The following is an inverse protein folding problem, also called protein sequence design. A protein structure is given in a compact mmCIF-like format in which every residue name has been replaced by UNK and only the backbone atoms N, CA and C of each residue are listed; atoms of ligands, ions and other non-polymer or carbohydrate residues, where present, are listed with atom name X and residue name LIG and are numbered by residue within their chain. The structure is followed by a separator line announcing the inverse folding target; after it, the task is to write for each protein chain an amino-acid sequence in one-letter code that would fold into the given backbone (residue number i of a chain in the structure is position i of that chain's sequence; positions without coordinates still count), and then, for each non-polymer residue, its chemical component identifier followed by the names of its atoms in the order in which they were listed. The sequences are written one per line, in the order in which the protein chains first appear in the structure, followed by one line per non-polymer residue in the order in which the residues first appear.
data_IF_849205453436
#
_entry.id   IF_849205453436
#
_cell.length_a   1.000
_cell.length_b   1.000
_cell.length_c   1.000
_cell.angle_alpha   90.00
_cell.angle_beta   90.00
_cell.angle_gamma   90.00
#
_symmetry.space_group_name_H-M   'P 1'
#
loop_
_entity.id
_entity.type
_entity.pdbx_description
1 polymer ?
#
# COMPACT_ATOMS: atom_id res chain seq x y z
N UNK A 1 2.06 -13.76 12.73
CA UNK A 1 2.85 -12.62 11.64
C UNK A 1 3.19 -11.18 11.98
N UNK A 2 4.75 -10.77 11.92
CA UNK A 2 5.34 -9.92 12.11
C UNK A 2 5.95 -8.60 11.25
N UNK A 3 5.03 -9.38 10.32
CA UNK A 3 5.12 -8.39 8.65
C UNK A 3 3.80 -7.86 8.26
N UNK A 4 3.60 -7.30 7.52
CA UNK A 4 2.09 -6.58 7.21
C UNK A 4 2.00 -6.31 5.35
N UNK A 5 1.58 -6.87 4.76
CA UNK A 5 1.63 -6.77 3.16
C UNK A 5 0.66 -5.06 2.71
N UNK A 6 1.83 -3.90 2.39
CA UNK A 6 1.41 -2.75 2.41
C UNK A 6 1.79 -2.22 1.05
N UNK A 7 1.04 -1.08 0.19
CA UNK A 7 1.80 -1.00 -0.92
C UNK A 7 1.84 1.04 -0.66
N UNK A 8 1.55 1.72 0.57
CA UNK A 8 1.77 3.15 0.95
C UNK A 8 1.41 3.45 2.33
N UNK A 9 2.03 4.12 3.18
CA UNK A 9 1.96 5.16 3.89
C UNK A 9 1.82 6.90 3.77
N UNK A 10 0.77 7.21 3.84
CA UNK A 10 0.59 8.26 3.89
C UNK A 10 0.49 9.42 4.98
N UNK A 11 1.13 9.86 5.18
CA UNK A 11 0.81 10.74 6.34
C UNK A 11 0.20 12.17 6.14
N UNK A 12 -0.14 12.27 7.68
CA UNK A 12 -0.70 13.92 7.41
C UNK A 12 -2.42 13.56 6.78
N UNK A 13 -2.73 12.52 6.85
CA UNK A 13 -4.12 12.87 5.96
C UNK A 13 -5.31 13.60 7.33
N UNK A 14 -6.37 13.71 6.58
CA UNK A 14 -7.29 14.61 7.17
C UNK A 14 -8.87 13.99 7.42
N UNK A 15 -9.16 13.38 6.54
CA UNK A 15 -10.51 12.59 5.75
C UNK A 15 -10.77 11.36 6.44
N UNK A 16 -9.76 10.47 6.64
CA UNK A 16 -9.39 8.86 7.44
C UNK A 16 -9.63 8.90 8.77
N UNK A 17 -10.30 9.69 9.64
CA UNK A 17 -10.55 9.72 11.08
C UNK A 17 -10.20 10.88 11.53
N UNK A 18 -11.12 11.02 12.83
CA UNK A 18 -10.65 12.21 13.48
C UNK A 18 -8.71 12.60 14.06
N UNK A 19 -8.57 13.74 13.88
CA UNK A 19 -7.12 14.72 13.97
C UNK A 19 -6.69 14.31 12.90
N UNK A 20 -5.30 14.62 13.01
CA UNK A 20 -4.11 14.07 11.69
C UNK A 20 -3.95 12.56 11.85
N UNK A 21 -3.75 12.20 10.74
CA UNK A 21 -3.70 10.64 10.33
C UNK A 21 -2.59 10.10 9.72
N UNK A 22 -2.16 9.02 10.27
CA UNK A 22 -1.14 8.45 8.77
C UNK A 22 -1.33 7.43 8.99
N UNK A 23 -2.31 7.27 7.44
CA UNK A 23 -3.16 6.21 6.94
C UNK A 23 -1.94 5.04 6.19
N UNK A 24 -2.27 4.03 6.78
CA UNK A 24 -0.80 2.43 5.97
C UNK A 24 -1.92 1.54 5.43
N UNK A 25 -1.70 1.78 4.13
CA UNK A 25 -2.77 1.19 2.49
C UNK A 25 -2.16 -0.11 3.12
N UNK A 26 -2.90 -0.76 3.25
CA UNK A 26 -2.85 -2.22 3.12
C UNK A 26 -3.22 -3.07 1.59
N UNK A 27 -2.33 -3.97 1.13
CA UNK A 27 -2.74 -4.95 -0.34
C UNK A 27 -3.92 -6.33 0.06
N UNK A 28 -4.45 -6.19 -0.78
CA UNK A 28 -5.37 -7.45 -1.05
C UNK A 28 -6.73 -7.32 -0.36
N UNK A 29 -7.55 -7.46 -1.36
CA UNK A 29 -9.08 -7.51 -0.76
C UNK A 29 -9.64 -8.26 -1.93
N UNK A 30 -10.85 -8.77 -1.23
CA UNK A 30 -11.58 -10.05 -1.82
C UNK A 30 -13.02 -9.45 -2.47
N UNK A 31 -12.99 -8.16 -2.60
CA UNK A 31 -13.74 -7.72 -3.23
C UNK A 31 -13.13 -7.14 -4.47
N UNK A 32 -13.67 -6.87 -5.42
CA UNK A 32 -13.74 -6.47 -6.87
C UNK A 32 -14.02 -5.42 -7.47
N UNK A 33 -14.13 -4.16 -6.73
CA UNK A 33 -15.37 -2.79 -6.94
C UNK A 33 -15.12 -2.71 -8.24
N UNK A 34 -15.71 -2.14 -9.07
CA UNK A 34 -15.46 -1.32 -10.54
C UNK A 34 -14.97 0.15 -10.26
N UNK A 35 -15.32 0.52 -9.08
CA UNK A 35 -14.78 2.30 -8.85
C UNK A 35 -13.92 1.70 -7.39
N UNK A 36 -13.17 1.23 -7.01
CA UNK A 36 -12.48 1.02 -6.24
C UNK A 36 -11.27 2.14 -5.82
N UNK A 37 -11.73 2.78 -5.13
CA UNK A 37 -10.69 3.99 -4.18
C UNK A 37 -9.47 3.38 -4.55
N UNK A 38 -8.68 2.53 -4.62
CA UNK A 38 -7.20 2.22 -4.39
C UNK A 38 -7.52 0.64 -5.16
N UNK A 39 -7.58 0.54 -6.49
CA UNK A 39 -7.64 -0.60 -7.41
C UNK A 39 -6.19 -1.23 -7.38
N UNK A 40 -4.96 -0.76 -6.86
CA UNK A 40 -3.96 -1.22 -6.76
C UNK A 40 -3.37 -2.27 -5.55
N UNK A 41 -4.88 -2.19 -4.41
CA UNK A 41 -4.56 -2.67 -3.22
C UNK A 41 -5.38 -4.61 -3.36
N UNK A 42 -6.27 -4.32 -4.50
CA UNK A 42 -6.71 -5.78 -4.62
C UNK A 42 -6.29 -6.83 -4.57
N UNK A 43 -5.20 -6.86 -5.56
CA UNK A 43 -4.28 -8.21 -5.74
C UNK A 43 -3.35 -7.92 -4.39
N UNK A 44 -3.59 -9.22 -3.56
CA UNK A 44 -2.27 -9.39 -2.56
C UNK A 44 -1.01 -9.42 -2.88
N UNK A 45 -0.58 -9.77 -4.67
CA UNK A 45 0.67 -10.13 -5.28
C UNK A 45 1.49 -8.50 -5.36
N UNK A 46 2.31 -8.06 -5.34
CA UNK A 46 3.27 -7.04 -5.84
C UNK A 46 3.00 -7.14 -7.10
N UNK A 47 2.78 -5.40 -7.28
CA UNK A 47 2.65 -5.16 -9.16
C UNK A 47 3.27 -3.81 -9.42
N UNK A 48 3.39 -3.59 -10.74
CA UNK A 48 4.56 -2.89 -11.02
C UNK A 48 3.42 -1.59 -11.37
N UNK A 49 3.17 -0.43 -10.74
CA UNK A 49 2.77 1.19 -11.09
C UNK A 49 3.62 1.28 -12.59
N UNK A 50 2.42 2.43 -13.30
CA UNK A 50 3.66 3.01 -14.30
C UNK A 50 2.46 4.41 -14.16
N UNK A 51 3.07 5.38 -13.74
CA UNK A 51 2.68 6.80 -13.91
C UNK A 51 2.90 7.79 -15.48
N UNK A 52 2.30 7.79 -16.16
CA UNK A 52 2.79 7.83 -17.59
C UNK A 52 3.23 9.66 -17.66
N UNK A 53 2.62 10.59 -16.60
CA UNK A 53 2.95 11.23 -16.95
C UNK A 53 4.39 12.01 -16.29
N UNK A 54 5.55 10.83 -15.35
CA UNK A 54 6.38 11.37 -15.24
C UNK A 54 7.51 10.89 -16.12
N UNK A 55 6.71 10.05 -17.19
CA UNK A 55 7.72 8.89 -18.17
C UNK A 55 8.74 9.70 -18.92
N UNK A 56 9.87 10.23 -19.30
CA UNK A 56 10.70 10.65 -20.38
C UNK A 56 10.78 9.97 -21.60
N UNK A 57 10.32 8.69 -21.72
CA UNK A 57 10.40 7.54 -22.64
C UNK A 57 11.44 7.03 -22.74
N UNK A 58 12.66 6.75 -21.51
CA UNK A 58 13.89 7.02 -22.19
C UNK A 58 14.74 5.49 -22.44
N UNK A 59 13.30 4.78 -22.48
CA UNK A 59 13.86 3.08 -23.02
C UNK A 59 14.17 2.00 -21.83
N UNK A 60 14.97 2.38 -20.76
CA UNK A 60 16.03 1.78 -19.78
C UNK A 60 15.03 0.65 -19.52
N UNK A 61 13.53 0.90 -19.15
CA UNK A 61 12.88 -0.22 -18.08
C UNK A 61 12.57 -1.66 -19.96
N UNK A 62 12.89 -1.23 -20.75
CA UNK A 62 12.74 -2.50 -22.17
C UNK A 62 14.36 -3.08 -22.07
N UNK A 63 15.34 -2.57 -21.69
CA UNK A 63 16.19 -2.81 -21.45
C UNK A 63 16.60 -4.13 -19.68
N UNK A 64 16.09 -3.41 -19.12
CA UNK A 64 16.51 -4.18 -17.73
C UNK A 64 15.84 -5.20 -17.89
N UNK A 65 14.37 -5.16 -18.14
CA UNK A 65 13.12 -6.61 -17.69
C UNK A 65 13.71 -8.04 -18.54
N UNK A 66 14.04 -8.64 -17.81
CA UNK A 66 13.99 -9.93 -17.79
C UNK A 66 13.37 -11.21 -18.67
N UNK A 67 11.53 -10.57 -18.26
CA UNK A 67 11.06 -11.21 -18.55
C UNK A 67 10.01 -10.30 -20.27
N UNK A 68 10.44 -9.11 -20.99
CA UNK A 68 10.10 -8.51 -21.70
C UNK A 68 8.93 -8.05 -21.38
N UNK A 69 8.38 -7.29 -20.35
CA UNK A 69 7.66 -7.17 -19.74
C UNK A 69 6.98 -5.63 -20.42
N UNK A 70 8.15 -4.86 -20.77
CA UNK A 70 7.80 -3.76 -21.25
C UNK A 70 8.08 -3.59 -22.90
N UNK A 71 7.16 -3.13 -23.33
CA UNK A 71 7.22 -3.00 -24.84
C UNK A 71 6.92 -1.54 -25.38
N UNK A 72 7.68 -1.50 -27.29
CA UNK A 72 6.55 -0.04 -27.47
C UNK A 72 5.84 -0.58 -28.98
N UNK A 73 4.71 -0.14 -28.76
CA UNK A 73 4.08 -0.67 -30.01
C UNK A 73 3.31 0.66 -30.40
N UNK A 74 3.68 1.32 -32.07
CA UNK A 74 2.64 1.99 -32.43
C UNK A 74 3.41 3.73 -31.51
N UNK A 75 4.69 3.78 -31.13
CA UNK A 75 5.10 4.78 -30.49
C UNK A 75 4.88 4.91 -29.15
N UNK A 76 3.44 3.70 -28.53
CA UNK A 76 2.96 3.73 -27.10
C UNK A 76 3.82 2.68 -26.22
N UNK A 77 3.87 3.34 -24.83
CA UNK A 77 4.35 2.10 -24.12
C UNK A 77 3.03 0.80 -23.77
N UNK A 78 3.53 -0.56 -24.04
CA UNK A 78 2.81 -1.46 -23.53
C UNK A 78 3.66 -2.46 -22.31
N UNK A 79 2.37 -2.81 -21.49
CA UNK A 79 3.36 -3.60 -19.95
C UNK A 79 2.77 -4.98 -20.27
N UNK A 80 2.96 -6.12 -20.48
CA UNK A 80 2.63 -7.43 -20.54
C UNK A 80 2.24 -7.79 -18.81
N UNK A 81 1.33 -7.78 -18.53
CA UNK A 81 1.20 -8.14 -17.00
C UNK A 81 1.60 -9.14 -16.70
N UNK A 82 1.27 -10.16 -17.45
CA UNK A 82 0.86 -12.03 -17.44
C UNK A 82 2.37 -12.17 -17.40
N UNK A 83 3.59 -11.52 -17.84
CA UNK A 83 4.62 -12.34 -17.50
C UNK A 83 5.43 -11.56 -16.07
N UNK A 84 5.05 -10.55 -15.73
CA UNK A 84 5.77 -9.90 -14.59
C UNK A 84 5.70 -10.70 -13.65
N UNK A 85 6.83 -10.50 -12.87
CA UNK A 85 6.98 -11.43 -11.63
C UNK A 85 6.83 -10.25 -10.46
N UNK A 86 7.00 -9.24 -11.16
CA UNK A 86 7.00 -8.01 -10.13
C UNK A 86 8.56 -7.61 -9.61
N UNK A 87 9.74 -8.43 -10.12
CA UNK A 87 11.00 -8.46 -9.41
C UNK A 87 11.60 -6.77 -9.25
N UNK A 88 11.12 -5.65 -9.37
CA UNK A 88 11.58 -4.63 -9.25
C UNK A 88 12.71 -3.89 -9.97
N UNK A 89 13.46 -4.84 -10.37
CA UNK A 89 14.30 -4.10 -11.69
C UNK A 89 14.24 -3.01 -12.31
N UNK A 90 13.24 -3.09 -13.16
CA UNK A 90 12.71 -1.47 -13.72
C UNK A 90 12.53 -0.45 -13.37
N UNK A 91 11.85 -0.48 -11.24
CA UNK A 91 11.90 0.53 -10.79
C UNK A 91 12.74 1.10 -10.30
N UNK A 92 13.90 0.36 -9.65
CA UNK A 92 15.15 0.86 -9.39
C UNK A 92 16.28 1.59 -10.53
N UNK A 93 15.95 1.23 -11.64
CA UNK A 93 16.24 1.87 -13.08
C UNK A 93 15.72 3.16 -13.34
N UNK A 94 14.54 3.78 -12.52
CA UNK A 94 13.54 4.95 -13.09
C UNK A 94 13.57 6.08 -12.53
N UNK A 95 14.89 6.70 -12.41
CA UNK A 95 15.16 7.77 -11.83
C UNK A 95 14.14 8.89 -12.46
N UNK A 96 13.22 8.51 -12.90
CA UNK A 96 12.16 9.51 -13.06
C UNK A 96 11.04 9.36 -12.46
N UNK A 97 11.06 8.47 -11.15
CA UNK A 97 9.86 7.96 -10.59
C UNK A 97 8.83 7.64 -11.06
N UNK A 98 8.56 7.28 -12.78
CA UNK A 98 7.68 6.31 -13.43
C UNK A 98 7.07 5.23 -13.01
N UNK A 99 7.79 4.54 -12.61
CA UNK A 99 7.48 3.36 -12.07
C UNK A 99 7.97 2.92 -10.94
N UNK A 100 6.91 2.05 -10.21
CA UNK A 100 6.83 1.98 -8.71
C UNK A 100 6.54 0.35 -8.66
N UNK A 101 6.66 -0.08 -7.41
CA UNK A 101 6.18 -1.36 -7.04
C UNK A 101 5.19 -1.33 -5.63
N UNK A 102 3.98 -1.32 -6.14
CA UNK A 102 3.28 -1.62 -5.56
C UNK A 102 2.75 -2.70 -4.58
N UNK A 103 2.86 -3.17 -3.09
CA UNK A 103 3.08 -4.00 -2.46
C UNK A 103 4.29 -4.72 -1.69
N UNK A 104 4.72 -4.44 -0.83
CA UNK A 104 5.53 -5.43 0.08
C UNK A 104 5.36 -5.77 1.56
N UNK A 105 5.77 -6.73 2.39
CA UNK A 105 5.95 -7.14 3.11
C UNK A 105 7.05 -6.80 4.24
N UNK A 106 6.10 -5.75 4.95
CA UNK A 106 7.02 -4.52 5.64
C UNK A 106 6.75 -5.19 6.97
N UNK A 107 7.79 -4.90 7.89
CA UNK A 107 8.23 -5.43 9.59
C UNK A 107 6.93 -4.21 10.42
N UNK A 108 6.34 -4.71 11.20
CA UNK A 108 5.33 -3.95 11.81
C UNK A 108 6.08 -2.95 12.65
N UNK A 109 7.25 -2.96 12.76
CA UNK A 109 8.15 -2.13 13.76
C UNK A 109 8.74 -1.14 12.70
N UNK A 110 9.20 -1.45 11.26
CA UNK A 110 9.68 -0.35 10.28
C UNK A 110 8.30 1.01 9.77
N UNK A 111 6.62 0.38 10.06
CA UNK A 111 5.88 1.41 9.93
C UNK A 111 5.52 1.72 11.54
N UNK A 112 6.00 1.60 12.61
CA UNK A 112 6.32 2.07 13.68
C UNK A 112 7.02 3.09 13.61
N UNK A 113 8.69 2.93 13.23
CA UNK A 113 9.18 4.17 13.38
C UNK A 113 9.01 5.40 12.40
N UNK A 114 7.67 4.47 11.13
CA UNK A 114 7.07 5.86 10.32
C UNK A 114 5.96 6.61 11.39
N UNK A 115 5.12 5.65 11.45
CA UNK A 115 4.36 6.33 12.97
C UNK A 115 4.53 7.11 14.00
N UNK A 116 5.57 6.49 14.63
CA UNK A 116 6.33 7.71 15.47
C UNK A 116 6.74 9.08 15.34
N UNK A 117 6.79 9.27 14.14
CA UNK A 117 6.93 10.84 13.65
C UNK A 117 5.98 11.37 13.68
N UNK A 118 4.93 10.88 13.48
CA UNK A 118 4.10 11.94 14.04
C UNK A 118 3.18 12.04 15.38
N UNK A 119 3.54 11.45 16.67
CA UNK A 119 2.98 11.30 17.26
C UNK A 119 2.72 12.87 18.03
N UNK A 120 3.96 13.97 17.84
CA UNK A 120 3.33 15.48 18.40
C UNK A 120 2.31 16.34 17.58
N UNK A 121 1.88 15.66 16.26
CA UNK A 121 0.73 15.69 15.59
C UNK A 121 -0.42 15.01 16.64
N UNK A 122 -0.54 13.89 16.66
CA UNK A 122 -1.76 12.77 17.11
C UNK A 122 -1.78 13.72 18.37
N UNK A 123 -0.84 14.02 19.16
CA UNK A 123 -1.35 14.26 20.51
C UNK A 123 -2.22 15.52 20.63
N UNK A 124 -1.46 16.54 19.70
CA UNK A 124 -2.42 18.07 19.96
C UNK A 124 -3.85 17.92 18.95
N UNK A 125 -4.06 16.82 17.55
CA UNK A 125 -4.97 16.53 17.02
C UNK A 125 -6.00 15.98 17.53
N UNK A 126 -5.87 14.93 18.27
CA UNK A 126 -6.65 13.78 18.54
C UNK A 126 -6.66 12.82 17.66
N UNK A 127 -5.10 12.67 16.91
CA UNK A 127 -5.61 12.31 15.88
C UNK A 127 -4.80 10.15 15.75
N UNK A 128 -4.23 9.53 14.88
CA UNK A 128 -3.59 8.45 15.09
C UNK A 128 -3.16 7.63 13.69
N UNK A 129 -3.51 6.42 13.49
CA UNK A 129 -3.42 5.45 12.50
C UNK A 129 -4.17 4.78 12.11
N UNK A 130 -4.44 5.42 10.78
CA UNK A 130 -5.46 4.30 10.35
C UNK A 130 -5.15 3.42 9.07
N UNK A 131 -5.79 2.14 9.34
CA UNK A 131 -5.42 1.23 7.86
C UNK A 131 -6.78 1.09 6.88
N UNK A 132 -6.30 1.32 6.21
CA UNK A 132 -6.92 1.63 4.95
C UNK A 132 -6.91 0.62 3.66
N UNK A 133 -6.67 1.01 2.30
CA UNK A 133 -6.67 0.25 0.58
C UNK A 133 -6.93 -1.04 0.51
N UNK A 134 -6.72 -2.07 0.71
CA UNK A 134 -7.46 -3.15 0.14
C UNK A 134 -8.58 -3.67 1.30
N UNK A 135 -8.87 -4.32 1.89
CA UNK A 135 -9.75 -4.45 2.92
C UNK A 135 -8.39 -5.10 4.02
N UNK A 136 -8.51 -3.90 4.94
CA UNK A 136 -7.56 -4.46 5.50
C UNK A 136 -7.98 -5.63 6.90
N UNK A 137 -9.25 -6.24 7.03
CA UNK A 137 -9.79 -7.79 7.76
C UNK A 137 -8.97 -8.81 6.57
N UNK A 138 -8.84 -9.08 5.73
CA UNK A 138 -8.40 -9.41 4.53
C UNK A 138 -6.98 -9.85 5.02
N UNK A 139 -6.52 -9.26 5.96
CA UNK A 139 -4.71 -9.60 6.93
C UNK A 139 -5.52 -9.50 7.99
N UNK A 140 -6.46 -9.85 8.94
CA UNK A 140 -7.03 -9.69 10.17
C UNK A 140 -5.68 -9.70 11.25
N UNK A 141 -5.18 -10.61 11.03
CA UNK A 141 -3.86 -10.99 12.28
C UNK A 141 -2.82 -10.26 12.13
N UNK A 142 -2.98 -9.78 11.00
CA UNK A 142 -1.39 -8.85 11.05
C UNK A 142 -2.07 -7.20 11.37
N UNK A 143 -2.80 -7.13 10.84
CA UNK A 143 -3.93 -6.16 10.94
C UNK A 143 -4.06 -5.59 12.55
N UNK A 144 -4.45 -6.69 13.60
CA UNK A 144 -4.56 -7.05 14.76
C UNK A 144 -3.39 -6.52 16.03
N UNK A 145 -2.36 -7.10 15.41
CA UNK A 145 -0.96 -6.95 15.85
C UNK A 145 -0.49 -5.58 15.60
N UNK A 146 -0.53 -4.95 14.56
CA UNK A 146 -0.11 -3.31 14.21
C UNK A 146 -0.88 -2.47 14.93
N UNK A 147 -2.41 -2.60 15.11
CA UNK A 147 -3.35 -1.83 16.12
C UNK A 147 -2.70 -1.71 17.23
N UNK A 148 -2.57 -3.39 18.05
CA UNK A 148 -2.27 -3.49 19.28
C UNK A 148 -0.52 -2.75 19.49
N UNK A 149 -0.24 -2.72 18.86
CA UNK A 149 1.24 -2.07 18.50
C UNK A 149 1.16 -0.42 18.60
N UNK A 150 0.47 -0.07 18.32
CA UNK A 150 0.10 1.42 18.09
C UNK A 150 -0.73 1.44 19.65
N UNK A 151 -1.69 0.98 19.55
CA UNK A 151 -1.88 1.40 21.13
C UNK A 151 -1.42 1.23 22.45
N UNK A 152 -0.09 0.53 22.32
CA UNK A 152 0.85 0.05 23.52
C UNK A 152 1.41 1.20 23.14
N UNK A 153 1.55 1.69 22.53
CA UNK A 153 2.07 3.46 22.80
C UNK A 153 1.38 4.69 22.97
N UNK A 154 -0.03 4.27 22.95
CA UNK A 154 -0.69 5.24 23.48
C UNK A 154 -1.44 6.15 21.96
N UNK A 155 -1.44 5.61 20.57
CA UNK A 155 -1.59 6.40 19.74
C UNK A 155 -3.54 5.70 19.37
N UNK A 156 -4.42 6.66 18.92
CA UNK A 156 -5.17 6.36 19.04
C UNK A 156 -5.15 5.19 17.36
N UNK A 157 -6.28 4.26 17.21
CA UNK A 157 -6.75 4.18 15.64
C UNK A 157 -8.12 4.09 15.31
N UNK A 158 -7.88 3.68 13.73
CA UNK A 158 -9.08 3.47 12.99
C UNK A 158 -8.96 2.63 11.88
N UNK A 159 -10.24 2.15 11.46
CA UNK A 159 -10.14 1.05 10.33
C UNK A 159 -10.73 1.70 9.38
N UNK A 160 -10.50 1.44 8.08
CA UNK A 160 -11.38 1.63 6.89
C UNK A 160 -11.74 0.55 6.35
N UNK A 161 -12.79 -0.51 6.78
CA UNK A 161 -13.16 -1.66 6.35
C UNK A 161 -14.53 -1.80 5.34
N UNK A 162 -14.45 -2.50 4.46
CA UNK A 162 -15.95 -2.46 3.82
C UNK A 162 -16.89 -3.82 5.15
N UNK A 163 -16.22 -4.55 5.82
CA UNK A 163 -16.65 -5.43 6.16
C UNK A 163 -17.18 -7.10 5.47
N UNK A 164 -16.46 -6.61 4.62
CA UNK A 164 -16.81 -7.96 3.45
C UNK A 164 -15.95 -9.51 4.28
N UNK A 165 -16.13 -9.33 5.33
CA UNK A 165 -15.35 -11.03 6.10
C UNK A 165 -16.24 -11.35 6.86
N UNK A 166 -16.19 -12.68 7.37
CA UNK A 166 -16.89 -13.42 8.82
C UNK A 166 -16.77 -12.46 9.76
N UNK A 167 -17.99 -12.49 10.28
CA UNK A 167 -18.41 -11.43 11.52
C UNK A 167 -16.86 -11.84 12.70
N UNK A 168 -16.93 -13.24 12.54
CA UNK A 168 -15.73 -13.64 13.77
C UNK A 168 -14.32 -13.17 13.96
N UNK A 169 -13.95 -12.65 12.34
CA UNK A 169 -12.63 -11.83 11.95
C UNK A 169 -13.09 -10.42 12.55
N UNK A 170 -13.91 -9.94 12.64
CA UNK A 170 -14.26 -8.75 13.11
C UNK A 170 -14.01 -9.02 14.33
N UNK A 171 -14.79 -9.60 14.89
CA UNK A 171 -14.52 -9.58 16.47
C UNK A 171 -13.08 -9.86 17.05
N UNK A 172 -12.30 -10.21 16.21
CA UNK A 172 -11.12 -10.76 16.59
C UNK A 172 -10.12 -9.25 16.91
N UNK A 173 -10.32 -8.24 15.56
CA UNK A 173 -9.91 -6.94 15.40
C UNK A 173 -9.97 -5.89 16.57
#
# INVERSE_FOLDING_TARGET
MTTVNIFDIQRFSYHDGPGIRTVVFLKGCNMRCLWCQNPESQSPDPEVLYHEHLCTGCGKCLQVCPYGCHRIDNGQRVFIREKCTACGKCVELCYAGALELAGAEVEIEDILRIVRRDIPFYQISQGGVTLSGGEPFFQAEASLKLLQACKEEGIHTAVETAGNVEWAVIELV
#
